data_IF_445252199550
#
_entry.id   IF_445252199550
#
_cell.length_a   1.000
_cell.length_b   1.000
_cell.length_c   1.000
_cell.angle_alpha   90.00
_cell.angle_beta   90.00
_cell.angle_gamma   90.00
#
_symmetry.space_group_name_H-M   'P 1'
#
loop_
_entity.id
_entity.type
_entity.pdbx_description
1 polymer ?
#
# COMPACT_ATOMS: atom_id res chain seq x y z
N UNK A 1 24.01 -28.99 20.78
CA UNK A 1 25.04 -29.45 18.95
C UNK A 1 24.68 -30.19 18.62
N UNK A 2 23.52 -30.06 17.26
CA UNK A 2 23.28 -31.24 16.68
C UNK A 2 23.40 -30.11 15.26
N UNK A 3 24.04 -30.58 14.46
CA UNK A 3 23.94 -30.17 13.09
C UNK A 3 23.80 -31.33 11.97
N UNK A 4 23.31 -30.87 10.68
CA UNK A 4 22.85 -31.36 9.44
C UNK A 4 21.26 -30.92 9.08
N UNK A 5 21.22 -30.48 7.86
CA UNK A 5 22.05 -30.72 6.55
C UNK A 5 21.51 -29.34 5.80
N UNK A 6 22.88 -28.24 5.33
CA UNK A 6 22.33 -27.22 4.20
C UNK A 6 22.49 -28.28 3.25
N UNK A 7 21.03 -28.80 2.54
CA UNK A 7 21.17 -29.07 1.00
C UNK A 7 20.67 -27.70 0.68
N UNK A 8 21.77 -27.58 -0.43
CA UNK A 8 21.43 -27.03 -1.47
C UNK A 8 20.34 -27.24 -2.57
N UNK A 9 19.65 -26.76 -1.98
CA UNK A 9 18.76 -26.49 -3.21
C UNK A 9 18.13 -25.47 -3.39
N UNK A 10 18.37 -24.83 -4.59
CA UNK A 10 17.55 -23.53 -5.21
C UNK A 10 16.16 -23.32 -4.79
N UNK A 11 15.80 -22.97 -3.42
CA UNK A 11 14.76 -22.36 -3.43
C UNK A 11 14.62 -21.04 -4.18
N UNK A 12 14.30 -21.07 -5.85
CA UNK A 12 14.07 -19.74 -6.56
C UNK A 12 12.44 -19.07 -5.24
N UNK A 13 12.82 -18.89 -4.34
CA UNK A 13 12.03 -17.78 -3.75
C UNK A 13 11.61 -16.70 -4.14
N UNK A 14 10.25 -17.09 -4.67
CA UNK A 14 9.87 -15.97 -5.24
C UNK A 14 9.79 -14.79 -3.99
N UNK A 15 10.82 -14.06 -3.90
CA UNK A 15 10.60 -12.69 -3.33
C UNK A 15 8.93 -12.38 -3.72
N UNK A 16 8.17 -12.39 -2.54
CA UNK A 16 6.73 -12.02 -2.57
C UNK A 16 7.08 -10.48 -2.16
N UNK A 17 7.30 -9.76 -3.02
CA UNK A 17 7.01 -8.26 -3.04
C UNK A 17 5.45 -7.95 -2.44
N UNK A 18 5.18 -7.58 -1.36
CA UNK A 18 3.95 -7.40 -0.97
C UNK A 18 3.45 -6.49 -1.91
N UNK A 19 2.31 -6.87 -2.64
CA UNK A 19 1.34 -6.03 -3.57
C UNK A 19 0.44 -5.17 -2.81
N UNK A 20 0.55 -4.13 -3.31
CA UNK A 20 -0.84 -3.02 -2.41
C UNK A 20 -2.20 -4.14 -3.03
N UNK A 21 -3.06 -3.85 -1.24
CA UNK A 21 -4.27 -4.76 -1.97
C UNK A 21 -5.47 -4.00 -2.86
N UNK A 22 -5.05 -2.55 -2.54
CA UNK A 22 -5.93 -1.41 -3.21
C UNK A 22 -4.82 0.06 -3.60
N UNK A 23 -5.58 0.40 -4.04
CA UNK A 23 -5.14 2.09 -4.32
C UNK A 23 -4.44 3.10 -3.44
N UNK A 24 -4.79 2.50 -2.22
CA UNK A 24 -4.96 3.12 -1.00
C UNK A 24 -3.60 2.49 -0.23
N UNK A 25 -3.26 1.24 -0.54
CA UNK A 25 -2.12 0.56 0.04
C UNK A 25 -1.18 1.19 -0.05
N UNK A 26 -0.91 2.61 0.59
CA UNK A 26 0.57 3.71 0.41
C UNK A 26 1.58 3.32 1.30
N UNK A 27 1.72 2.47 1.75
CA UNK A 27 3.05 2.27 3.13
C UNK A 27 3.20 0.59 3.11
N UNK A 28 4.31 0.22 3.30
CA UNK A 28 4.52 -0.65 3.63
C UNK A 28 4.35 -0.91 4.82
N UNK A 29 4.10 -2.32 4.98
CA UNK A 29 4.29 -3.47 5.03
C UNK A 29 2.63 -3.38 3.85
N UNK A 30 2.87 -3.66 2.56
CA UNK A 30 2.51 -3.49 1.56
C UNK A 30 1.00 -4.96 1.65
N UNK A 31 -0.27 -5.00 1.21
CA UNK A 31 -1.26 -6.31 1.85
C UNK A 31 -1.93 -5.66 3.02
N UNK A 32 -1.87 -4.98 3.46
CA UNK A 32 -2.29 -4.16 5.11
C UNK A 32 -2.90 -2.76 5.29
N UNK A 33 -3.91 -2.89 5.33
CA UNK A 33 -4.57 -1.50 5.86
C UNK A 33 -4.09 -1.14 6.96
N UNK A 34 -3.59 0.00 7.47
CA UNK A 34 -3.14 0.75 8.54
C UNK A 34 -3.12 2.35 9.11
N UNK A 35 -2.91 2.63 9.93
CA UNK A 35 -2.79 4.17 10.55
C UNK A 35 -1.76 4.89 9.44
N UNK A 36 -0.79 3.91 9.03
CA UNK A 36 0.82 4.67 8.24
C UNK A 36 -0.21 4.78 7.01
N UNK A 37 -0.52 4.32 6.32
CA UNK A 37 -1.63 4.56 4.92
C UNK A 37 -2.20 5.71 5.00
N UNK A 38 -3.05 6.18 6.09
CA UNK A 38 -3.25 7.48 6.47
C UNK A 38 -2.80 8.71 6.50
N UNK A 39 -1.70 8.16 7.38
CA UNK A 39 -0.68 9.33 7.33
C UNK A 39 -0.31 9.43 5.86
N UNK A 40 0.44 8.52 4.83
CA UNK A 40 0.74 8.79 3.75
C UNK A 40 -0.71 9.65 3.15
N UNK A 41 -1.43 8.83 2.60
CA UNK A 41 -2.43 9.83 1.78
C UNK A 41 -2.56 11.58 2.41
N UNK A 42 -2.75 11.84 3.68
CA UNK A 42 -2.63 13.17 3.99
C UNK A 42 -1.26 13.69 3.58
N UNK A 43 -0.11 13.35 3.94
CA UNK A 43 1.35 13.95 3.45
C UNK A 43 1.44 13.89 1.73
N UNK A 44 0.79 12.81 1.04
CA UNK A 44 1.01 13.26 -0.15
C UNK A 44 -0.38 14.10 -0.61
N UNK A 45 -1.48 13.70 -0.17
CA UNK A 45 -2.56 15.17 -0.45
C UNK A 45 -2.37 16.65 -0.55
N UNK A 46 -1.44 16.77 0.99
CA UNK A 46 -0.69 18.23 1.17
C UNK A 46 0.44 18.35 0.17
N UNK A 47 1.29 17.35 0.04
CA UNK A 47 2.46 17.86 -1.12
C UNK A 47 2.24 17.74 -2.47
N UNK A 48 0.70 17.34 -3.01
CA UNK A 48 0.25 17.25 -4.39
C UNK A 48 0.67 15.99 -4.83
N UNK A 49 0.42 14.92 -4.40
CA UNK A 49 1.73 13.36 -4.47
C UNK A 49 0.29 13.11 -5.48
N UNK A 50 0.86 12.64 -6.85
CA UNK A 50 -0.20 12.17 -7.96
C UNK A 50 -1.10 10.62 -7.09
N UNK A 51 0.06 9.66 -6.03
CA UNK A 51 -1.10 8.75 -5.37
C UNK A 51 -2.32 9.06 -4.53
N UNK A 52 -2.02 10.56 -4.57
CA UNK A 52 -3.25 11.15 -3.45
C UNK A 52 -4.41 12.07 -4.28
N UNK A 53 -4.10 11.79 -5.56
CA UNK A 53 -5.21 12.31 -6.59
C UNK A 53 -5.99 10.83 -6.95
N UNK A 54 -7.22 10.98 -6.35
CA UNK A 54 -7.48 9.67 -6.06
C UNK A 54 -8.64 9.50 -7.08
N UNK A 55 -9.52 10.70 -7.74
CA UNK A 55 -10.59 10.35 -8.38
C UNK A 55 -10.04 11.35 -10.48
N UNK A 56 -10.80 11.25 -11.07
CA UNK A 56 -10.43 11.35 -12.54
C UNK A 56 -10.12 12.95 -13.12
N UNK A 57 -11.01 13.77 -11.93
CA UNK A 57 -10.17 14.84 -12.23
C UNK A 57 -8.81 15.25 -12.06
N UNK A 58 -8.04 14.67 -12.27
CA UNK A 58 -6.43 14.57 -12.18
C UNK A 58 -6.04 15.93 -11.95
N UNK A 59 -5.04 16.49 -11.43
CA UNK A 59 -4.26 17.47 -11.02
C UNK A 59 -5.36 18.36 -10.07
N UNK A 60 -6.33 17.89 -9.45
CA UNK A 60 -7.73 18.05 -8.37
C UNK A 60 -7.49 17.89 -7.50
N UNK A 61 -6.84 18.32 -6.23
CA UNK A 61 -6.86 18.15 -4.69
C UNK A 61 -7.85 18.07 -4.16
N UNK A 62 -9.17 17.67 -3.77
CA UNK A 62 -10.01 18.38 -2.88
C UNK A 62 -10.92 17.31 -1.85
N UNK A 63 -11.70 17.25 -1.38
CA UNK A 63 -12.79 16.42 -0.76
C UNK A 63 -13.05 15.28 -1.41
N UNK A 64 -13.09 15.45 -2.82
CA UNK A 64 -13.84 13.94 -3.52
C UNK A 64 -12.69 13.03 -3.24
N UNK A 65 -11.29 13.04 -3.56
CA UNK A 65 -10.27 12.61 -3.13
C UNK A 65 -10.07 11.39 -1.72
N UNK A 66 -10.40 12.31 -0.83
CA UNK A 66 -10.79 12.19 0.75
C UNK A 66 -11.67 11.36 0.91
N UNK A 67 -12.95 11.70 0.36
CA UNK A 67 -13.98 10.24 0.59
C UNK A 67 -13.49 9.54 -0.05
N UNK A 68 -13.20 9.27 -1.74
CA UNK A 68 -12.52 8.02 -2.22
C UNK A 68 -11.46 7.45 -1.46
N UNK A 69 -10.91 7.76 -1.07
CA UNK A 69 -9.75 7.25 0.15
C UNK A 69 -10.37 6.77 1.09
N UNK A 70 -11.11 6.90 1.79
CA UNK A 70 -12.14 6.65 2.80
C UNK A 70 -12.87 5.25 2.91
N UNK A 71 -13.59 5.66 1.27
CA UNK A 71 -14.50 4.64 1.40
C UNK A 71 -13.44 3.52 0.48
N UNK A 72 -12.50 3.44 0.65
CA UNK A 72 -10.88 1.91 -0.45
C UNK A 72 -10.91 1.66 1.10
N UNK A 73 -10.22 2.70 1.93
CA UNK A 73 -9.54 1.85 3.26
C UNK A 73 -10.58 1.58 3.87
N UNK A 74 -12.14 1.44 4.18
CA UNK A 74 -12.98 1.23 4.48
C UNK A 74 -13.03 -0.31 3.85
N UNK A 75 -13.24 -0.14 2.90
CA UNK A 75 -13.13 -1.78 2.08
C UNK A 75 -12.14 -2.46 2.34
N UNK A 76 -11.08 -2.23 2.89
CA UNK A 76 -9.78 -2.79 3.42
C UNK A 76 -9.33 -3.63 2.42
N UNK A 77 -8.31 -4.45 2.40
CA UNK A 77 -7.75 -5.70 1.44
C UNK A 77 -8.96 -6.70 1.92
N UNK A 78 -9.18 -7.56 0.60
CA UNK A 78 -9.95 -8.60 0.16
C UNK A 78 -8.90 -9.88 1.13
#
# INVERSE_FOLDING_TARGET
MYIDEFRNEAVLGQIQVPQPCARVDLAAPYGNMSTTDICRFIMGFLDKDPRSDLVDTYEVFDLRDVNSFIDQFLSGCP
#
